data_IF_398918307041
#
_entry.id   IF_398918307041
#
_cell.length_a   1.000
_cell.length_b   1.000
_cell.length_c   1.000
_cell.angle_alpha   90.00
_cell.angle_beta   90.00
_cell.angle_gamma   90.00
#
_symmetry.space_group_name_H-M   'P 1'
#
loop_
_entity.id
_entity.type
_entity.pdbx_description
1 polymer ?
#
# COMPACT_ATOMS: atom_id res chain seq x y z
N UNK A 1 41.47 -26.89 -13.84
CA UNK A 1 40.98 -26.45 -12.15
C UNK A 1 39.45 -26.12 -12.38
N UNK A 2 39.20 -27.20 -11.69
CA UNK A 2 37.36 -27.46 -11.61
C UNK A 2 37.33 -26.84 -10.07
N UNK A 3 36.97 -25.84 -9.34
CA UNK A 3 37.26 -24.94 -8.22
C UNK A 3 35.59 -25.32 -7.86
N UNK A 4 35.88 -26.04 -6.75
CA UNK A 4 34.60 -26.20 -5.52
C UNK A 4 33.53 -25.11 -5.43
N UNK A 5 32.57 -24.94 -5.65
CA UNK A 5 31.74 -23.26 -5.91
C UNK A 5 30.75 -23.49 -4.80
N UNK A 6 30.60 -25.38 -4.33
CA UNK A 6 29.94 -25.57 -3.34
C UNK A 6 29.37 -24.76 -2.06
N UNK A 7 30.61 -24.81 -1.24
CA UNK A 7 30.97 -23.75 -0.14
C UNK A 7 30.28 -22.01 -0.16
N UNK A 8 30.65 -21.80 -1.69
CA UNK A 8 30.71 -20.61 -2.09
C UNK A 8 28.83 -19.89 -1.90
N UNK A 9 28.50 -21.15 -2.70
CA UNK A 9 27.00 -20.92 -2.86
C UNK A 9 26.04 -21.12 -2.04
N UNK A 10 26.46 -21.93 -0.70
CA UNK A 10 26.15 -21.81 0.38
C UNK A 10 26.02 -20.71 1.28
N UNK A 11 26.76 -20.04 1.22
CA UNK A 11 26.95 -19.18 1.90
C UNK A 11 26.52 -17.86 1.54
N UNK A 12 26.10 -18.11 -0.09
CA UNK A 12 25.66 -16.76 -0.34
C UNK A 12 23.86 -17.13 -0.02
N UNK A 13 23.77 -18.25 -0.15
CA UNK A 13 22.35 -18.93 0.28
C UNK A 13 21.84 -18.62 1.21
N UNK A 14 22.70 -18.70 2.46
CA UNK A 14 22.60 -18.34 4.04
C UNK A 14 22.84 -17.08 3.99
N UNK A 15 23.85 -15.78 3.50
CA UNK A 15 23.34 -14.65 3.03
C UNK A 15 22.43 -13.77 2.91
N UNK A 16 21.46 -14.56 2.04
CA UNK A 16 20.18 -14.30 1.20
C UNK A 16 19.07 -14.30 2.22
N UNK A 17 19.17 -15.56 2.65
CA UNK A 17 17.95 -15.79 3.58
C UNK A 17 18.55 -15.28 5.25
N UNK A 18 19.19 -15.14 5.34
CA UNK A 18 19.62 -13.94 6.88
C UNK A 18 19.40 -12.61 7.17
N UNK A 19 19.38 -11.95 5.76
CA UNK A 19 18.91 -10.54 5.53
C UNK A 19 17.99 -9.99 6.59
N UNK A 20 18.25 -8.86 7.27
CA UNK A 20 17.25 -8.38 8.37
C UNK A 20 15.96 -7.64 7.62
N UNK A 21 14.80 -8.10 8.03
CA UNK A 21 13.68 -7.54 7.53
C UNK A 21 13.31 -6.84 8.81
N UNK A 22 12.35 -5.87 8.49
CA UNK A 22 11.72 -4.34 9.16
C UNK A 22 10.32 -5.28 9.23
N UNK A 23 9.41 -5.29 10.02
CA UNK A 23 7.85 -4.77 9.97
C UNK A 23 7.28 -4.01 10.56
N UNK A 24 6.30 -3.25 9.95
CA UNK A 24 5.48 -2.26 10.88
C UNK A 24 4.12 -2.93 10.64
N UNK A 25 3.48 -3.24 11.98
CA UNK A 25 2.43 -3.55 12.11
C UNK A 25 1.46 -2.57 13.01
N UNK A 26 -0.27 -2.82 12.27
CA UNK A 26 -1.07 -1.53 12.52
C UNK A 26 -2.49 -2.38 13.04
N UNK A 27 -2.59 -2.49 13.88
CA UNK A 27 -4.34 -3.08 14.70
C UNK A 27 -4.97 -1.37 13.62
N UNK A 28 -6.28 -2.27 13.27
CA UNK A 28 -6.88 -1.61 12.04
C UNK A 28 -8.60 -1.38 13.04
N UNK A 29 -8.98 0.27 13.10
CA UNK A 29 -9.96 0.57 13.52
C UNK A 29 -9.85 0.48 15.36
N UNK A 30 -9.11 0.27 15.86
CA UNK A 30 -8.51 -0.49 17.28
C UNK A 30 -9.02 0.78 18.45
N UNK A 31 -9.03 2.39 17.77
CA UNK A 31 -9.22 3.49 18.20
C UNK A 31 -11.20 3.36 18.30
N UNK A 32 -11.68 3.25 16.97
CA UNK A 32 -12.53 3.58 17.18
C UNK A 32 -14.00 2.18 17.90
N UNK A 33 -13.53 1.28 17.80
CA UNK A 33 -13.80 0.08 18.17
C UNK A 33 -13.90 0.43 19.58
N UNK A 34 -12.16 0.92 20.50
CA UNK A 34 -12.50 0.87 21.93
C UNK A 34 -13.13 2.07 22.66
N UNK A 35 -13.51 2.81 21.12
CA UNK A 35 -14.19 3.88 22.05
C UNK A 35 -16.25 3.62 22.73
N UNK A 36 -16.31 2.35 22.32
CA UNK A 36 -17.63 2.05 22.44
C UNK A 36 -17.67 1.11 23.72
N UNK A 37 -16.62 0.82 23.97
CA UNK A 37 -16.47 -0.28 24.82
C UNK A 37 -16.27 0.27 26.39
N UNK A 38 -16.64 -0.46 27.34
CA UNK A 38 -16.46 -0.27 28.55
C UNK A 38 -14.72 -0.72 29.26
N UNK A 39 -14.12 0.64 29.48
CA UNK A 39 -12.61 -0.04 30.19
C UNK A 39 -12.17 -1.13 30.30
N UNK A 40 -13.16 -2.38 31.12
CA UNK A 40 -12.66 -3.91 31.39
C UNK A 40 -12.43 -4.31 29.74
N UNK A 41 -13.88 -3.99 28.86
CA UNK A 41 -13.80 -4.91 27.90
C UNK A 41 -12.55 -4.20 26.65
N UNK A 42 -12.28 -3.07 27.06
CA UNK A 42 -11.26 -2.62 25.77
C UNK A 42 -9.64 -3.07 26.15
N UNK A 43 -9.58 -2.96 27.67
CA UNK A 43 -8.39 -3.73 27.89
C UNK A 43 -8.50 -5.52 27.45
N UNK A 44 -9.49 -5.96 27.75
CA UNK A 44 -9.27 -7.43 27.12
C UNK A 44 -9.48 -7.90 25.97
N UNK A 45 -9.69 -7.09 24.87
CA UNK A 45 -9.84 -6.71 23.50
C UNK A 45 -7.92 -6.29 23.35
N UNK A 46 -7.86 -5.20 23.71
CA UNK A 46 -6.10 -5.18 24.38
C UNK A 46 -5.07 -6.27 24.00
N UNK A 47 -5.68 -6.94 25.53
CA UNK A 47 -4.80 -8.22 25.43
C UNK A 47 -4.85 -9.26 24.79
N UNK A 48 -6.12 -9.29 24.23
CA UNK A 48 -6.59 -10.23 23.17
C UNK A 48 -5.67 -10.37 21.79
N UNK A 49 -5.66 -9.37 21.77
CA UNK A 49 -4.75 -8.73 19.94
C UNK A 49 -3.34 -8.61 20.25
N UNK A 50 -3.23 -8.24 21.38
CA UNK A 50 -1.78 -8.55 21.76
C UNK A 50 -0.91 -9.98 22.00
N UNK A 51 -1.64 -10.58 22.70
CA UNK A 51 -1.75 -12.26 22.73
C UNK A 51 -1.73 -13.20 21.21
N UNK A 52 -2.45 -12.60 20.66
CA UNK A 52 -2.42 -13.54 19.45
C UNK A 52 -1.34 -13.13 18.55
N UNK A 53 -0.90 -11.93 18.12
CA UNK A 53 0.21 -11.39 17.67
C UNK A 53 1.76 -12.06 18.32
N UNK A 54 1.64 -11.96 19.60
CA UNK A 54 2.37 -12.41 20.14
C UNK A 54 2.75 -13.83 20.31
N UNK A 55 1.51 -14.38 20.37
CA UNK A 55 1.86 -15.66 20.28
C UNK A 55 2.05 -16.07 18.76
N UNK A 56 1.78 -15.48 17.37
CA UNK A 56 2.20 -16.04 16.44
C UNK A 56 3.64 -15.08 15.64
N UNK A 57 4.27 -13.72 16.87
CA UNK A 57 5.35 -14.13 16.24
C UNK A 57 6.72 -14.72 16.86
N UNK A 58 6.02 -15.47 18.50
CA UNK A 58 6.90 -16.46 18.87
C UNK A 58 7.21 -18.20 18.27
N UNK A 59 5.90 -17.97 17.87
CA UNK A 59 5.90 -19.52 16.73
C UNK A 59 6.90 -19.04 15.47
N UNK A 60 6.71 -17.85 14.90
CA UNK A 60 7.64 -18.15 13.76
C UNK A 60 8.96 -17.40 13.85
N UNK A 61 9.31 -17.14 15.02
CA UNK A 61 10.99 -16.97 15.61
C UNK A 61 10.61 -15.51 15.22
N UNK A 62 9.77 -14.40 15.17
CA UNK A 62 10.16 -12.79 14.77
C UNK A 62 9.87 -12.27 16.36
N UNK A 63 10.76 -11.60 16.13
CA UNK A 63 11.04 -10.56 17.36
C UNK A 63 9.88 -9.23 17.50
N UNK A 64 8.72 -9.69 18.00
CA UNK A 64 7.68 -7.82 18.08
C UNK A 64 7.77 -7.45 19.36
N UNK A 65 8.13 -6.43 19.13
CA UNK A 65 7.63 -5.23 20.25
C UNK A 65 6.60 -4.54 19.68
N UNK A 66 5.72 -4.24 20.71
CA UNK A 66 4.06 -3.29 20.66
C UNK A 66 5.24 -1.84 21.77
N UNK A 67 5.04 -0.77 20.46
CA UNK A 67 5.67 1.10 20.78
C UNK A 67 4.10 1.58 20.85
N UNK A 68 2.90 1.40 20.09
CA UNK A 68 1.71 1.99 20.78
C UNK A 68 0.65 1.15 21.14
N UNK A 69 -0.52 1.67 21.52
CA UNK A 69 -1.55 1.08 21.78
C UNK A 69 -2.35 0.06 20.46
N UNK A 70 -1.95 0.12 19.22
CA UNK A 70 -2.56 0.03 17.90
C UNK A 70 -1.25 -0.46 17.33
N UNK A 71 -0.18 0.21 17.47
CA UNK A 71 1.35 -0.30 16.83
C UNK A 71 2.12 -1.15 17.38
N UNK A 72 3.18 -2.03 16.37
CA UNK A 72 4.03 -3.24 16.58
C UNK A 72 4.92 -3.06 15.64
N UNK A 73 5.85 -3.38 16.13
CA UNK A 73 7.64 -3.36 15.21
C UNK A 73 8.06 -5.04 15.41
N UNK A 74 7.75 -5.29 14.49
CA UNK A 74 8.79 -6.48 13.83
C UNK A 74 10.16 -6.79 13.19
N UNK A 75 11.04 -7.81 13.76
CA UNK A 75 12.18 -7.62 13.33
C UNK A 75 12.32 -9.49 13.21
N UNK A 76 12.45 -10.05 11.66
CA UNK A 76 12.60 -11.21 11.31
C UNK A 76 13.69 -11.18 10.46
N UNK A 77 14.26 -12.42 9.57
CA UNK A 77 14.98 -12.46 8.94
C UNK A 77 14.06 -13.09 7.45
N UNK A 78 15.17 -12.66 6.60
CA UNK A 78 14.27 -13.16 4.56
C UNK A 78 13.53 -14.43 4.74
N UNK A 79 13.87 -15.15 5.02
CA UNK A 79 14.08 -16.41 5.31
C UNK A 79 12.25 -17.01 5.96
N UNK A 80 12.10 -16.27 6.99
CA UNK A 80 11.35 -16.19 7.83
C UNK A 80 10.00 -15.66 6.90
N UNK A 81 10.32 -14.47 6.75
CA UNK A 81 9.21 -13.61 5.55
C UNK A 81 9.18 -14.31 4.36
N UNK A 82 9.55 -14.82 3.73
CA UNK A 82 9.45 -15.84 2.56
C UNK A 82 8.66 -17.33 2.86
N UNK A 83 8.59 -17.41 3.82
CA UNK A 83 7.80 -18.86 4.75
C UNK A 83 6.34 -17.57 5.14
N UNK A 84 7.02 -17.10 5.46
CA UNK A 84 5.08 -15.87 5.85
C UNK A 84 4.22 -15.75 4.75
N UNK A 85 5.27 -14.98 3.33
CA UNK A 85 4.70 -15.34 2.42
C UNK A 85 3.86 -16.24 1.71
N UNK A 86 4.58 -17.65 2.00
CA UNK A 86 4.01 -18.96 0.98
C UNK A 86 2.47 -19.14 2.09
N UNK A 87 1.98 -18.71 3.49
CA UNK A 87 1.17 -19.02 4.39
C UNK A 87 0.39 -17.81 4.01
N UNK A 88 0.56 -17.12 3.07
CA UNK A 88 -0.08 -15.38 2.80
C UNK A 88 -0.67 -15.13 3.93
N UNK A 89 0.49 -15.45 4.86
CA UNK A 89 0.15 -14.05 6.39
C UNK A 89 -1.10 -14.75 6.67
N UNK A 90 -1.34 -15.68 7.12
CA UNK A 90 -2.86 -16.32 7.99
C UNK A 90 -2.64 -15.55 8.93
N UNK A 91 -1.94 -14.73 9.93
CA UNK A 91 -2.57 -14.24 11.11
C UNK A 91 -3.09 -13.13 11.26
N UNK A 92 -3.54 -12.58 9.41
CA UNK A 92 -4.57 -11.41 9.38
C UNK A 92 -6.21 -11.90 9.28
N UNK A 93 -6.29 -13.60 8.97
CA UNK A 93 -7.58 -14.37 8.69
C UNK A 93 -7.65 -14.79 10.31
N UNK A 94 -7.13 -14.70 10.78
CA UNK A 94 -6.88 -15.59 12.44
C UNK A 94 -7.29 -14.28 13.03
N UNK A 95 -6.69 -12.94 12.93
CA UNK A 95 -7.48 -12.05 13.70
C UNK A 95 -8.52 -11.66 13.57
N UNK A 96 -9.07 -11.49 12.24
CA UNK A 96 -9.99 -11.28 11.87
C UNK A 96 -11.34 -12.21 12.12
N UNK A 97 -11.24 -13.17 11.69
CA UNK A 97 -12.14 -14.14 12.04
C UNK A 97 -12.59 -14.44 13.92
N UNK A 98 -11.17 -14.44 14.82
CA UNK A 98 -11.66 -14.06 16.26
C UNK A 98 -12.06 -13.28 16.96
N UNK A 99 -12.09 -12.21 16.10
CA UNK A 99 -12.28 -10.55 16.46
C UNK A 99 -13.63 -10.41 16.37
N UNK A 100 -14.35 -11.02 15.05
CA UNK A 100 -15.52 -10.67 14.65
C UNK A 100 -16.52 -11.90 15.61
N UNK A 101 -16.09 -13.07 15.84
CA UNK A 101 -16.66 -13.83 17.12
C UNK A 101 -16.86 -13.06 18.11
N UNK A 102 -16.37 -12.28 18.72
CA UNK A 102 -16.29 -11.41 19.82
C UNK A 102 -17.31 -10.20 19.50
N UNK A 103 -18.09 -9.82 18.25
CA UNK A 103 -18.62 -8.47 18.32
C UNK A 103 -17.53 -7.37 18.25
N UNK A 104 -16.35 -7.33 17.95
CA UNK A 104 -15.44 -6.79 18.14
C UNK A 104 -14.63 -7.04 17.05
N UNK A 105 -15.13 -6.65 15.70
CA UNK A 105 -14.10 -6.66 14.31
C UNK A 105 -13.16 -6.01 14.15
N UNK A 106 -11.64 -6.38 14.71
CA UNK A 106 -10.68 -5.61 13.96
C UNK A 106 -9.58 -6.74 12.97
N UNK A 107 -9.02 -5.61 12.74
CA UNK A 107 -8.43 -6.39 11.24
C UNK A 107 -6.54 -5.84 11.55
N UNK A 108 -5.73 -6.13 11.15
CA UNK A 108 -4.61 -5.78 11.37
C UNK A 108 -3.73 -5.62 9.59
N UNK A 109 -2.85 -4.54 9.70
CA UNK A 109 -2.58 -4.17 8.27
C UNK A 109 -0.94 -4.40 8.96
N UNK A 110 -0.27 -4.46 7.69
CA UNK A 110 1.38 -4.48 7.88
C UNK A 110 2.34 -4.62 6.68
N UNK A 111 3.09 -3.60 6.94
CA UNK A 111 3.87 -3.25 5.98
C UNK A 111 5.65 -3.96 6.35
N UNK A 112 5.78 -4.72 5.31
CA UNK A 112 7.26 -5.19 5.09
C UNK A 112 8.52 -4.54 4.17
N UNK A 113 9.70 -4.68 4.78
CA UNK A 113 10.55 -4.40 4.00
C UNK A 113 12.03 -4.82 4.60
N UNK A 114 13.07 -5.15 3.60
CA UNK A 114 14.89 -5.77 3.99
C UNK A 114 15.35 -5.43 2.36
N UNK A 115 16.59 -5.01 2.73
CA UNK A 115 17.67 -4.83 1.71
C UNK A 115 18.24 -5.67 1.16
N UNK A 116 18.47 -4.88 -0.34
CA UNK A 116 18.25 -5.33 -1.63
C UNK A 116 19.52 -6.33 -1.60
N UNK A 117 19.57 -7.06 -2.30
CA UNK A 117 21.15 -8.47 -2.66
C UNK A 117 22.17 -7.76 -3.67
N UNK A 118 22.03 -6.27 -4.09
CA UNK A 118 22.89 -5.78 -4.22
C UNK A 118 23.60 -4.86 -3.21
N UNK A 119 23.54 -4.05 -2.18
CA UNK A 119 23.62 -3.55 -1.50
C UNK A 119 24.42 -3.56 -0.16
N UNK A 120 26.20 -3.19 -0.49
CA UNK A 120 27.13 -3.43 0.03
C UNK A 120 27.07 -3.11 1.35
N UNK A 121 26.00 -2.33 1.88
CA UNK A 121 26.00 -1.35 3.43
C UNK A 121 24.37 -1.54 3.43
N UNK A 122 24.11 -1.91 4.82
CA UNK A 122 22.63 -2.03 4.76
C UNK A 122 22.28 -0.84 6.04
N UNK A 123 21.53 -0.04 5.37
CA UNK A 123 21.09 1.25 5.87
C UNK A 123 19.45 0.98 6.82
N UNK A 124 19.67 0.70 8.13
CA UNK A 124 18.18 -0.10 8.63
C UNK A 124 17.04 1.34 8.94
N UNK A 125 18.06 2.25 8.89
CA UNK A 125 16.78 3.26 8.87
C UNK A 125 16.12 3.91 7.54
N UNK A 126 16.88 3.21 6.16
CA UNK A 126 15.99 3.39 4.94
C UNK A 126 15.12 2.11 4.68
N UNK A 127 15.61 1.17 5.43
CA UNK A 127 14.20 -0.19 5.79
C UNK A 127 13.22 -0.28 6.59
N UNK A 128 13.47 0.78 7.88
CA UNK A 128 12.72 0.74 8.74
C UNK A 128 11.39 2.09 7.96
N UNK A 129 11.81 2.81 7.68
CA UNK A 129 10.91 3.91 7.15
C UNK A 129 10.42 3.78 5.82
N UNK A 130 10.73 2.35 4.74
CA UNK A 130 10.06 1.97 3.51
C UNK A 130 9.00 0.32 3.81
N UNK A 131 9.46 -0.03 5.39
CA UNK A 131 8.34 -0.46 6.00
C UNK A 131 7.38 0.42 6.59
N UNK A 132 7.28 1.34 7.24
CA UNK A 132 6.47 2.15 7.26
C UNK A 132 5.43 2.62 5.49
N UNK A 133 6.49 2.63 4.86
CA UNK A 133 5.39 3.44 3.88
C UNK A 133 4.58 1.88 3.09
N UNK A 134 5.11 0.65 3.16
CA UNK A 134 4.54 -0.28 2.77
C UNK A 134 3.05 -0.82 3.87
N UNK A 135 3.11 -0.02 5.23
CA UNK A 135 2.22 -0.25 5.66
C UNK A 135 1.27 0.99 5.70
N UNK A 136 1.67 1.76 5.33
CA UNK A 136 0.96 3.46 4.81
C UNK A 136 0.35 3.28 3.66
N UNK A 137 0.61 1.99 2.56
CA UNK A 137 -0.33 1.66 1.48
C UNK A 137 -0.97 0.32 1.77
N UNK A 138 -0.77 -0.57 2.66
CA UNK A 138 -1.76 -1.37 2.91
C UNK A 138 -2.88 -0.53 4.01
N UNK A 139 -2.94 0.27 4.58
CA UNK A 139 -3.59 1.30 4.74
C UNK A 139 -4.26 2.17 3.91
N UNK A 140 -3.72 2.68 3.23
CA UNK A 140 -4.47 3.54 1.72
C UNK A 140 -5.27 2.59 1.09
N UNK A 141 -4.62 1.42 0.78
CA UNK A 141 -6.09 0.06 0.21
C UNK A 141 -6.90 -0.18 0.84
N UNK A 142 -7.19 0.14 2.02
CA UNK A 142 -8.34 -0.35 3.09
C UNK A 142 -8.10 -1.16 4.19
N UNK A 143 -7.00 -1.14 4.46
CA UNK A 143 -6.67 -1.87 5.66
C UNK A 143 -6.52 -3.59 5.39
N UNK A 144 -6.79 -4.06 6.59
CA UNK A 144 -6.48 -5.78 6.49
C UNK A 144 -5.71 -6.49 5.20
N UNK A 145 -4.30 -6.12 5.64
CA UNK A 145 -3.50 -6.64 4.31
C UNK A 145 -2.36 -6.43 4.52
N UNK A 146 -1.47 -7.44 4.16
CA UNK A 146 -0.05 -6.77 4.06
C UNK A 146 0.70 -6.56 2.89
N UNK A 147 1.55 -5.53 2.82
CA UNK A 147 2.66 -4.94 2.08
C UNK A 147 4.14 -5.47 1.93
N UNK A 148 4.73 -5.99 0.94
CA UNK A 148 5.91 -6.40 1.07
C UNK A 148 7.01 -5.93 -0.15
N UNK A 149 7.79 -5.48 0.06
CA UNK A 149 8.77 -4.25 -0.48
C UNK A 149 9.75 -3.78 -0.39
N UNK A 150 10.56 -3.76 -1.21
CA UNK A 150 11.81 -3.86 -1.12
C UNK A 150 12.16 -2.52 -2.32
N UNK A 151 13.48 -1.92 -2.53
CA UNK A 151 13.38 -0.49 -3.18
C UNK A 151 13.62 -0.97 -4.44
N UNK A 152 14.14 -2.46 -4.95
CA UNK A 152 14.27 -3.12 -6.16
C UNK A 152 13.31 -4.09 -6.99
N UNK A 153 12.06 -4.50 -5.46
CA UNK A 153 11.41 -5.66 -6.22
C UNK A 153 9.89 -4.95 -6.43
N UNK A 154 9.25 -5.55 -7.33
CA UNK A 154 7.75 -5.47 -7.31
C UNK A 154 7.36 -5.38 -5.71
N UNK A 155 6.35 -4.68 -5.96
CA UNK A 155 5.27 -4.35 -4.55
C UNK A 155 4.38 -5.69 -4.63
N UNK A 156 4.46 -6.81 -3.00
CA UNK A 156 3.56 -7.91 -3.23
C UNK A 156 2.93 -7.85 -1.93
N UNK A 157 1.14 -7.66 -2.53
CA UNK A 157 0.20 -7.62 -1.82
C UNK A 157 -0.57 -9.40 -1.12
N UNK A 158 -0.71 -9.48 0.34
CA UNK A 158 -1.54 -10.59 1.20
C UNK A 158 -2.38 -9.90 1.53
N UNK A 159 -4.16 -10.51 1.49
CA UNK A 159 -5.34 -10.34 2.60
C UNK A 159 -6.08 -9.42 1.59
N UNK A 160 -6.48 -8.70 1.68
CA UNK A 160 -7.75 -7.62 1.59
C UNK A 160 -9.04 -8.15 1.10
N UNK A 161 -9.49 -9.32 2.31
CA UNK A 161 -10.62 -9.59 1.73
C UNK A 161 -12.21 -9.17 2.41
N UNK A 162 -11.77 -8.61 3.61
CA UNK A 162 -13.01 -7.17 4.42
C UNK A 162 -13.16 -6.47 3.17
N UNK A 163 -14.33 -6.43 3.23
CA UNK A 163 -15.16 -5.08 2.33
C UNK A 163 -14.80 -3.67 3.31
N UNK A 164 -14.06 -2.86 2.63
CA UNK A 164 -13.61 -1.78 3.65
C UNK A 164 -15.14 -1.34 4.41
N UNK A 165 -15.28 -1.47 5.34
CA UNK A 165 -16.52 -0.47 6.34
C UNK A 165 -16.21 0.67 5.81
N UNK A 166 -17.02 1.69 4.86
CA UNK A 166 -17.18 3.19 4.69
C UNK A 166 -16.67 4.15 6.83
N UNK A 167 -15.91 3.95 7.15
CA UNK A 167 -15.47 5.29 7.85
C UNK A 167 -14.35 5.24 7.72
N UNK A 168 -14.26 6.81 6.78
CA UNK A 168 -13.26 7.61 6.65
C UNK A 168 -12.69 8.20 8.18
N UNK A 169 -12.15 7.79 8.83
CA UNK A 169 -11.32 8.54 10.30
C UNK A 169 -10.80 9.71 9.00
N UNK A 170 -10.28 10.67 10.16
CA UNK A 170 -9.49 11.65 9.63
C UNK A 170 -7.96 10.97 9.37
N UNK A 171 -7.57 10.11 10.15
CA UNK A 171 -6.69 9.68 10.43
C UNK A 171 -5.97 8.92 9.32
N UNK A 172 -7.14 7.86 8.58
CA UNK A 172 -6.86 7.32 7.35
C UNK A 172 -6.65 8.23 6.31
N UNK A 173 -7.60 9.12 6.62
CA UNK A 173 -7.55 10.12 4.83
C UNK A 173 -5.75 10.30 5.21
N UNK A 174 -5.14 11.14 6.03
CA UNK A 174 -3.78 11.45 6.27
C UNK A 174 -2.90 10.57 6.28
N UNK A 175 -3.14 9.06 6.26
CA UNK A 175 -2.30 8.38 5.76
C UNK A 175 -2.06 8.16 4.29
N UNK A 176 -2.93 8.18 4.34
CA UNK A 176 -3.47 7.88 2.35
C UNK A 176 -3.27 8.88 1.65
N UNK A 177 -3.26 10.21 2.29
CA UNK A 177 -2.39 11.29 1.73
C UNK A 177 -0.91 11.06 1.69
N UNK A 178 -0.61 11.01 2.63
CA UNK A 178 0.99 10.50 2.96
C UNK A 178 1.84 9.69 2.09
N UNK A 179 0.97 8.27 2.01
CA UNK A 179 1.39 7.80 1.15
C UNK A 179 1.50 7.58 -0.48
N UNK A 180 0.04 8.53 -0.99
CA UNK A 180 0.61 9.49 -2.19
C UNK A 180 1.37 10.37 -2.31
N UNK A 181 1.57 10.87 -1.39
CA UNK A 181 2.89 11.96 -1.44
C UNK A 181 4.07 11.61 -1.88
N UNK A 182 4.59 10.30 -0.80
CA UNK A 182 5.60 9.72 -0.96
C UNK A 182 5.41 8.98 -2.83
N UNK A 183 4.63 8.07 -2.96
CA UNK A 183 4.53 7.70 -4.14
C UNK A 183 4.75 8.52 -5.41
N UNK A 184 4.07 9.84 -5.51
CA UNK A 184 4.43 10.82 -6.16
C UNK A 184 5.48 11.72 -6.54
N UNK A 185 6.21 11.87 -4.63
CA UNK A 185 7.57 12.07 -4.90
C UNK A 185 8.77 11.35 -5.48
N UNK A 186 8.64 9.91 -5.10
CA UNK A 186 9.65 8.78 -6.33
C UNK A 186 9.14 8.83 -8.24
N UNK A 187 8.12 9.10 -8.47
CA UNK A 187 7.21 9.13 -9.90
C UNK A 187 8.19 10.09 -10.49
N UNK A 188 8.61 9.94 -11.64
CA UNK A 188 9.64 10.60 -12.56
C UNK A 188 8.20 11.53 -13.32
N UNK A 189 6.91 10.84 -13.47
CA UNK A 189 5.48 11.30 -14.22
C UNK A 189 4.75 10.66 -13.86
N UNK A 190 3.51 11.03 -13.78
CA UNK A 190 2.19 10.70 -13.09
C UNK A 190 1.33 10.79 -14.87
N UNK A 191 0.48 9.51 -14.77
CA UNK A 191 -0.89 9.30 -15.65
C UNK A 191 -1.92 8.71 -14.77
N UNK A 192 -2.86 9.70 -15.07
CA UNK A 192 -4.12 9.66 -14.13
C UNK A 192 -5.06 9.54 -15.01
N UNK A 193 -6.02 8.20 -14.81
CA UNK A 193 -7.37 7.50 -15.85
C UNK A 193 -8.39 7.25 -14.74
N UNK A 194 -9.76 7.17 -15.46
CA UNK A 194 -10.88 6.98 -14.33
C UNK A 194 -11.24 5.80 -15.34
N UNK A 195 -13.04 5.73 -15.05
CA UNK A 195 -13.33 4.49 -16.14
C UNK A 195 -13.83 5.25 -17.56
N UNK A 196 -13.47 3.79 -18.15
CA UNK A 196 -13.86 4.02 -19.70
C UNK A 196 -15.36 5.40 -19.96
N UNK A 197 -16.31 5.35 -19.41
CA UNK A 197 -17.34 6.11 -19.85
C UNK A 197 -17.25 7.38 -18.34
N UNK A 198 -16.63 8.33 -18.58
CA UNK A 198 -16.44 9.47 -17.63
C UNK A 198 -17.99 10.03 -17.35
N UNK A 199 -17.70 10.45 -15.95
CA UNK A 199 -18.49 10.72 -15.74
C UNK A 199 -17.96 12.40 -15.27
N UNK A 200 -19.06 13.23 -14.53
CA UNK A 200 -18.19 14.70 -13.63
C UNK A 200 -17.78 14.05 -12.61
N UNK A 201 -17.73 13.48 -11.55
CA UNK A 201 -16.81 12.80 -10.81
C UNK A 201 -15.46 12.22 -10.73
N UNK A 202 -15.59 11.30 -11.98
CA UNK A 202 -14.23 10.87 -12.05
C UNK A 202 -13.18 11.96 -13.24
N UNK A 203 -13.99 12.85 -14.20
CA UNK A 203 -13.60 13.65 -14.43
C UNK A 203 -12.95 15.09 -13.50
N UNK A 204 -13.51 15.36 -12.31
CA UNK A 204 -13.12 16.04 -11.32
C UNK A 204 -12.30 15.32 -10.25
N UNK A 205 -12.36 13.98 -10.20
CA UNK A 205 -11.03 13.18 -9.75
C UNK A 205 -9.68 13.60 -10.48
N UNK A 206 -9.76 13.51 -11.55
CA UNK A 206 -8.60 13.59 -12.23
C UNK A 206 -7.77 14.96 -12.17
N UNK A 207 -9.02 16.22 -12.45
CA UNK A 207 -8.43 17.16 -12.14
C UNK A 207 -8.19 17.30 -10.82
N UNK A 208 -8.14 17.06 -9.45
CA UNK A 208 -8.06 17.04 -8.79
C UNK A 208 -6.45 16.46 -8.21
N UNK A 209 -6.41 14.87 -8.39
CA UNK A 209 -4.85 14.57 -8.56
C UNK A 209 -4.29 15.08 -9.24
N UNK A 210 -4.24 15.56 -10.67
CA UNK A 210 -3.45 16.90 -11.38
C UNK A 210 -3.43 17.46 -10.84
N UNK A 211 -4.15 18.69 -9.87
CA UNK A 211 -3.67 19.61 -9.48
C UNK A 211 -2.70 19.28 -8.16
N UNK A 212 -2.89 18.01 -7.22
CA UNK A 212 -1.87 17.76 -6.19
C UNK A 212 -0.59 17.67 -7.34
N UNK A 213 -0.63 16.08 -8.09
CA UNK A 213 0.71 16.68 -8.68
C UNK A 213 2.06 18.03 -8.87
N UNK A 214 1.03 18.89 -9.38
CA UNK A 214 1.18 19.98 -9.85
C UNK A 214 2.23 21.14 -8.43
N UNK A 215 1.51 20.96 -7.43
CA UNK A 215 1.94 21.50 -6.49
C UNK A 215 3.10 20.63 -5.94
N UNK A 216 2.98 19.37 -6.57
CA UNK A 216 4.63 18.34 -5.93
C UNK A 216 5.75 19.05 -7.21
N UNK A 217 5.24 19.39 -8.39
CA UNK A 217 6.14 20.06 -9.03
C UNK A 217 6.01 18.33 -9.94
N UNK A 218 5.43 17.80 -10.37
CA UNK A 218 5.22 16.66 -11.14
C UNK A 218 4.43 16.73 -12.35
N UNK A 219 5.44 16.10 -13.58
CA UNK A 219 3.95 16.36 -14.54
C UNK A 219 3.30 15.22 -14.92
N UNK A 220 2.07 15.61 -15.49
CA UNK A 220 1.11 14.60 -15.17
C UNK A 220 -0.29 14.80 -16.17
N UNK A 221 -0.19 13.66 -16.81
CA UNK A 221 -1.62 13.56 -18.26
C UNK A 221 -2.67 12.82 -17.49
N UNK A 222 -3.76 13.25 -18.29
CA UNK A 222 -5.26 12.86 -17.69
C UNK A 222 -5.28 11.76 -18.91
N UNK A 223 -5.98 10.58 -19.07
CA UNK A 223 -6.13 9.51 -19.73
C UNK A 223 -7.72 9.87 -20.03
N UNK A 224 -8.29 10.09 -21.46
CA UNK A 224 -9.61 9.88 -21.38
C UNK A 224 -9.61 9.86 -23.25
N UNK A 225 -10.66 8.99 -23.54
CA UNK A 225 -11.08 9.03 -24.74
C UNK A 225 -12.42 9.20 -25.32
N UNK A 226 -12.47 10.53 -26.21
CA UNK A 226 -13.28 11.10 -26.74
C UNK A 226 -14.26 10.77 -27.31
N UNK A 227 -13.92 9.41 -27.96
CA UNK A 227 -15.59 9.03 -28.42
C UNK A 227 -16.72 8.53 -27.60
N UNK A 228 -16.00 8.28 -26.34
CA UNK A 228 -17.10 7.69 -25.48
C UNK A 228 -17.68 9.09 -24.52
N UNK A 229 -17.47 10.09 -24.68
CA UNK A 229 -17.89 11.32 -23.85
C UNK A 229 -19.50 11.05 -24.12
N UNK A 230 -19.98 11.78 -22.59
CA UNK A 230 -21.66 12.07 -22.52
C UNK A 230 -21.56 13.46 -23.13
N UNK A 231 -23.25 13.46 -23.62
CA UNK A 231 -23.02 15.14 -23.65
C UNK A 231 -22.78 16.30 -22.63
N UNK A 232 -22.65 16.20 -21.52
CA UNK A 232 -22.62 16.85 -20.53
C UNK A 232 -20.93 16.64 -20.29
N UNK A 233 -20.20 15.89 -20.21
CA UNK A 233 -18.75 15.78 -20.43
C UNK A 233 -18.21 16.11 -21.77
N UNK A 234 -18.85 16.53 -22.59
CA UNK A 234 -18.26 17.17 -23.98
C UNK A 234 -18.24 18.58 -23.87
N UNK A 235 -19.99 18.94 -23.13
CA UNK A 235 -19.19 20.22 -22.71
C UNK A 235 -18.49 21.05 -21.71
N UNK A 236 -18.42 19.98 -20.74
CA UNK A 236 -17.33 20.10 -19.31
C UNK A 236 -15.86 20.53 -20.14
N UNK A 237 -15.68 19.20 -21.44
CA UNK A 237 -14.40 19.26 -22.03
C UNK A 237 -13.89 20.67 -22.79
N UNK A 238 -15.61 21.08 -23.47
CA UNK A 238 -14.56 22.13 -24.02
C UNK A 238 -15.33 23.74 -23.16
N UNK A 239 -14.75 23.59 -22.02
CA UNK A 239 -14.36 24.89 -20.92
C UNK A 239 -13.50 24.61 -20.87
N UNK A 240 -12.60 23.43 -20.41
CA UNK A 240 -11.75 22.62 -20.22
C UNK A 240 -10.28 23.25 -21.14
N UNK A 241 -10.65 22.90 -22.51
CA UNK A 241 -9.90 23.03 -23.38
C UNK A 241 -9.80 24.91 -24.00
N UNK A 242 -10.45 25.94 -23.22
CA UNK A 242 -10.55 27.48 -23.33
C UNK A 242 -9.07 27.19 -22.06
N UNK A 243 -8.32 26.79 -21.48
CA UNK A 243 -6.89 26.41 -20.71
C UNK A 243 -6.70 25.91 -21.32
N UNK A 244 -5.15 26.46 -21.85
CA UNK A 244 -4.11 25.80 -22.39
C UNK A 244 -3.57 24.77 -21.89
N UNK A 245 -3.09 25.30 -20.72
CA UNK A 245 -2.24 24.50 -19.61
C UNK A 245 -3.45 22.84 -19.44
N UNK A 246 -4.56 23.69 -19.21
CA UNK A 246 -5.34 22.33 -18.58
C UNK A 246 -5.36 21.50 -19.84
N UNK A 247 -5.37 21.74 -21.01
CA UNK A 247 -5.94 20.87 -22.37
C UNK A 247 -4.73 20.37 -22.62
N UNK A 248 -3.51 20.84 -22.74
CA UNK A 248 -2.16 20.21 -23.16
C UNK A 248 -1.93 19.03 -22.31
N UNK A 249 -1.95 18.62 -21.02
CA UNK A 249 -2.75 17.66 -20.20
C UNK A 249 -3.24 16.38 -20.31
N UNK A 250 -4.25 16.55 -21.19
CA UNK A 250 -5.37 15.30 -21.92
C UNK A 250 -4.33 14.72 -22.89
N UNK A 251 -4.75 13.62 -22.83
CA UNK A 251 -4.11 12.50 -23.77
C UNK A 251 -5.10 11.62 -24.01
N UNK A 252 -4.99 11.19 -24.89
CA UNK A 252 -5.26 9.69 -25.37
C UNK A 252 -5.05 8.28 -24.74
N UNK A 253 -5.75 7.21 -24.44
CA UNK A 253 -5.54 5.97 -24.15
C UNK A 253 -3.89 5.80 -25.05
N UNK A 254 -3.87 6.03 -26.39
CA UNK A 254 -2.75 5.43 -27.12
C UNK A 254 -1.11 6.55 -26.93
N UNK A 255 -1.19 7.43 -26.68
CA UNK A 255 -0.71 8.41 -26.67
C UNK A 255 -0.07 8.44 -24.66
N UNK A 256 -0.71 7.72 -24.08
CA UNK A 256 -0.85 7.88 -22.44
C UNK A 256 0.32 6.44 -22.55
N UNK A 257 0.06 5.56 -23.77
CA UNK A 257 0.63 4.34 -23.90
C UNK A 257 2.55 4.53 -23.52
N UNK A 258 2.57 5.58 -25.03
CA UNK A 258 3.81 5.62 -25.23
C UNK A 258 4.44 6.80 -24.57
N UNK A 259 3.70 7.05 -23.43
CA UNK A 259 4.43 7.96 -22.24
C UNK A 259 4.46 7.07 -20.98
N UNK A 260 4.19 5.88 -20.91
CA UNK A 260 4.90 4.62 -19.96
C UNK A 260 6.58 4.46 -19.50
N UNK A 261 6.44 4.96 -18.88
CA UNK A 261 8.17 4.39 -18.25
C UNK A 261 8.09 3.59 -16.76
N UNK A 262 9.27 2.56 -16.84
CA UNK A 262 9.44 2.17 -15.09
C UNK A 262 8.92 2.67 -14.06
N UNK A 263 9.45 4.24 -14.19
CA UNK A 263 8.82 5.03 -12.98
C UNK A 263 7.96 6.04 -13.45
N UNK A 264 6.69 5.84 -14.04
CA UNK A 264 6.00 6.23 -14.03
C UNK A 264 4.63 5.63 -12.94
N UNK A 265 3.94 6.59 -12.48
CA UNK A 265 2.82 6.68 -11.25
C UNK A 265 1.75 6.53 -12.28
N UNK A 266 0.34 5.05 -11.72
CA UNK A 266 -0.61 5.01 -12.85
C UNK A 266 -1.62 5.29 -11.80
N UNK A 267 -2.22 6.45 -11.80
CA UNK A 267 -3.17 7.05 -10.62
C UNK A 267 -4.68 6.46 -11.14
N UNK A 268 -5.29 5.54 -10.69
CA UNK A 268 -6.67 5.30 -11.34
C UNK A 268 -8.19 5.36 -10.23
N UNK A 269 -8.68 6.58 -10.80
CA UNK A 269 -10.02 7.59 -9.60
C UNK A 269 -10.93 6.69 -10.29
N UNK A 270 -12.09 6.91 -9.26
CA UNK A 270 -13.37 6.03 -9.31
C UNK A 270 -13.74 5.07 -10.26
N UNK A 271 -12.74 4.05 -10.13
CA UNK A 271 -12.73 2.56 -10.72
C UNK A 271 -12.91 1.77 -9.74
N UNK A 272 -13.98 0.33 -9.74
CA UNK A 272 -13.97 -0.14 -9.18
C UNK A 272 -13.50 -2.01 -9.59
N UNK A 273 -12.82 -2.25 -10.33
CA UNK A 273 -12.53 -3.04 -11.30
C UNK A 273 -11.68 -2.71 -12.37
N UNK A 274 -10.34 -3.07 -12.53
CA UNK A 274 -9.54 -2.50 -13.46
C UNK A 274 -10.11 -2.86 -15.40
N UNK A 275 -10.87 -3.73 -15.43
CA UNK A 275 -11.45 -4.12 -16.55
C UNK A 275 -12.23 -2.77 -17.48
N UNK A 276 -12.62 -1.55 -16.82
CA UNK A 276 -13.45 -0.33 -16.46
C UNK A 276 -12.39 0.98 -16.69
N UNK A 277 -11.83 0.22 -16.67
CA UNK A 277 -10.47 1.44 -16.93
C UNK A 277 -10.61 2.69 -18.18
N UNK A 278 -9.98 3.30 -18.68
CA UNK A 278 -9.71 4.04 -19.83
C UNK A 278 -8.81 3.54 -20.73
#
# INVERSE_FOLDING_TARGET
YMMDITEYAVIKETYLDERPVFGQIFVDNFAEVSQSLTDRKKSNLNNFVTNQLTSWANHNNIYLKRVDTDRFVAFLDKKILSRLEKDKFDIIDKVRETTAQQNTPLTVSMGFSYADSTENVMNYDEIAAQAQENLDLALGRGGDQVVVRSKKEETRFYGGKSNPLEKRTRVRSRMVSQALENMMAEATQIIIMGHQYPDMDCVGGCLGIRRIAKMHGKTSWIVTNPDQYSHDIKKLMAVIKEDEELSSSIVTPEMAEALLTPETLVIIVDVNKPSLTA
#
